data_IF_717452325091
#
_entry.id   IF_717452325091
#
_cell.length_a   1.000
_cell.length_b   1.000
_cell.length_c   1.000
_cell.angle_alpha   90.00
_cell.angle_beta   90.00
_cell.angle_gamma   90.00
#
_symmetry.space_group_name_H-M   'P 1'
#
loop_
_entity.id
_entity.type
_entity.pdbx_description
1 polymer ?
#
# COMPACT_ATOMS: atom_id res chain seq x y z
N UNK A 1 3.74 26.37 -17.53
CA UNK A 1 4.03 25.06 -16.91
C UNK A 1 5.53 23.73 -17.26
N UNK A 2 6.58 23.94 -16.73
CA UNK A 2 7.43 23.48 -17.27
C UNK A 2 7.62 21.67 -17.18
N UNK A 3 6.43 21.28 -16.36
CA UNK A 3 6.36 19.99 -15.52
C UNK A 3 5.34 19.77 -16.83
N UNK A 4 4.43 19.98 -17.38
CA UNK A 4 3.59 19.57 -18.60
C UNK A 4 4.53 19.20 -19.82
N UNK A 5 5.02 18.02 -20.76
CA UNK A 5 5.14 17.61 -21.52
C UNK A 5 4.62 18.57 -23.02
N UNK A 6 5.30 18.37 -23.54
CA UNK A 6 4.36 18.73 -25.32
C UNK A 6 3.01 17.41 -25.82
N UNK A 7 1.96 17.44 -25.47
CA UNK A 7 1.29 16.30 -26.25
C UNK A 7 0.67 15.87 -24.85
N UNK A 8 0.36 15.99 -24.30
CA UNK A 8 -0.05 15.83 -22.93
C UNK A 8 -1.64 16.39 -22.77
N UNK A 9 -2.63 15.74 -22.53
CA UNK A 9 -4.04 15.67 -22.71
C UNK A 9 -4.65 15.75 -21.36
N UNK A 10 -4.56 15.09 -20.32
CA UNK A 10 -4.85 15.32 -19.35
C UNK A 10 -4.66 16.33 -17.90
N UNK A 11 -3.28 16.49 -18.29
CA UNK A 11 -3.03 17.85 -16.90
C UNK A 11 -3.18 19.02 -17.79
N UNK A 12 -3.51 20.11 -16.82
CA UNK A 12 -3.85 21.33 -17.24
C UNK A 12 -2.74 22.02 -16.39
N UNK A 13 -2.77 21.43 -15.28
CA UNK A 13 -1.98 22.56 -14.15
C UNK A 13 -0.87 21.22 -13.40
N UNK A 14 0.77 21.20 -13.42
CA UNK A 14 1.27 19.89 -12.56
C UNK A 14 1.95 20.91 -11.83
N UNK A 15 2.34 20.53 -10.61
CA UNK A 15 3.10 20.95 -9.28
C UNK A 15 3.77 19.89 -7.94
N UNK A 16 4.95 20.40 -8.65
CA UNK A 16 5.80 19.37 -7.33
C UNK A 16 5.16 19.91 -6.02
N UNK A 17 5.14 18.49 -5.47
CA UNK A 17 4.89 18.80 -3.83
C UNK A 17 6.07 18.96 -2.75
N UNK A 18 6.77 17.90 -3.32
CA UNK A 18 8.21 17.66 -2.38
C UNK A 18 9.32 17.71 -3.35
N UNK A 19 10.57 18.30 -2.61
CA UNK A 19 11.99 18.58 -3.14
C UNK A 19 12.56 17.52 -2.65
N UNK A 20 12.88 16.93 -1.77
CA UNK A 20 13.92 15.57 -1.39
C UNK A 20 13.46 14.75 -0.77
N UNK A 21 14.38 13.23 -0.57
CA UNK A 21 13.82 12.42 0.01
C UNK A 21 13.20 11.48 -1.31
N UNK A 22 13.11 10.39 -0.93
CA UNK A 22 12.13 9.30 -1.69
C UNK A 22 10.66 9.35 -1.28
N UNK A 23 9.54 9.55 -1.89
CA UNK A 23 7.96 9.99 -1.84
C UNK A 23 7.28 8.76 -2.64
N UNK A 24 6.70 8.42 -2.37
CA UNK A 24 5.33 7.47 -2.97
C UNK A 24 4.01 6.94 -2.30
N UNK A 25 3.24 6.41 -2.92
CA UNK A 25 1.64 6.18 -2.94
C UNK A 25 1.29 7.30 -1.68
N UNK A 26 1.12 8.54 -3.02
CA UNK A 26 0.51 9.70 -2.38
C UNK A 26 -1.32 9.52 -2.45
N UNK A 27 -1.89 9.49 -1.50
CA UNK A 27 -3.80 9.60 -1.42
C UNK A 27 -4.15 10.86 -1.25
N UNK A 28 -5.43 11.62 -1.50
CA UNK A 28 -5.97 12.22 -1.17
C UNK A 28 -6.95 11.94 -0.01
N UNK A 29 -7.12 13.12 0.89
CA UNK A 29 -8.27 12.99 1.58
C UNK A 29 -9.62 12.81 1.59
N UNK A 30 -10.68 12.82 1.30
CA UNK A 30 -12.05 12.94 0.85
C UNK A 30 -12.10 14.20 0.39
N UNK A 31 -11.74 15.54 0.91
CA UNK A 31 -12.02 17.08 0.95
C UNK A 31 -10.90 17.48 -0.26
N UNK A 32 -10.07 16.20 -0.56
CA UNK A 32 -8.85 16.87 -1.28
C UNK A 32 -7.96 17.79 -0.86
N UNK A 33 -8.29 18.22 0.59
CA UNK A 33 -7.28 19.30 1.22
C UNK A 33 -5.73 18.85 2.07
N UNK A 34 -5.85 17.65 1.84
CA UNK A 34 -4.50 16.56 2.57
C UNK A 34 -4.06 15.72 1.80
N UNK A 35 -2.93 14.99 1.52
CA UNK A 35 -2.25 14.13 0.84
C UNK A 35 -1.80 13.05 2.04
N UNK A 36 -2.09 12.27 1.79
CA UNK A 36 -1.23 10.95 2.82
C UNK A 36 -0.51 10.55 2.04
N UNK A 37 1.05 9.76 2.42
CA UNK A 37 2.02 9.27 1.61
C UNK A 37 2.99 8.68 2.32
N UNK A 38 3.47 7.94 1.89
CA UNK A 38 5.41 7.08 2.25
C UNK A 38 6.45 8.11 2.83
N UNK A 39 7.30 8.32 2.40
CA UNK A 39 8.37 9.03 2.51
C UNK A 39 9.45 8.45 3.27
N UNK A 40 10.64 8.82 3.38
CA UNK A 40 12.09 8.74 3.91
C UNK A 40 12.78 9.77 3.82
N UNK A 41 13.58 10.50 3.92
CA UNK A 41 14.79 11.54 3.53
C UNK A 41 16.04 10.99 4.24
N UNK A 42 17.55 10.58 3.46
CA UNK A 42 18.73 9.81 3.34
C UNK A 42 18.43 8.33 3.45
N UNK A 43 19.71 7.54 3.28
CA UNK A 43 19.71 6.52 2.59
C UNK A 43 19.63 5.41 3.94
N UNK A 44 19.68 5.49 4.81
CA UNK A 44 19.80 4.55 6.67
C UNK A 44 17.92 4.87 6.75
N UNK A 45 17.30 5.14 6.44
CA UNK A 45 16.08 5.35 6.86
C UNK A 45 14.66 4.84 6.26
N UNK A 46 13.89 4.10 6.76
CA UNK A 46 12.76 3.42 6.45
C UNK A 46 11.73 4.94 6.23
N UNK A 47 10.90 4.21 5.02
CA UNK A 47 9.95 5.10 4.69
C UNK A 47 9.13 5.21 5.99
N UNK A 48 8.40 6.30 5.98
CA UNK A 48 7.46 6.73 7.13
C UNK A 48 6.38 7.43 6.88
N UNK A 49 5.28 7.40 7.14
CA UNK A 49 3.75 8.00 6.69
C UNK A 49 3.50 9.27 7.44
N UNK A 50 3.85 10.14 6.28
CA UNK A 50 3.04 11.62 6.87
C UNK A 50 1.97 11.98 6.40
N UNK A 51 1.37 13.23 6.98
CA UNK A 51 -0.17 14.24 6.13
C UNK A 51 0.57 15.29 5.84
N UNK A 52 0.43 15.84 4.73
CA UNK A 52 0.60 17.18 3.71
C UNK A 52 -0.61 17.72 4.14
N UNK A 53 -0.63 19.11 4.84
CA UNK A 53 -2.10 19.93 3.81
C UNK A 53 -1.41 20.66 2.74
N UNK A 54 -1.97 20.53 1.20
CA UNK A 54 -1.42 20.76 0.32
C UNK A 54 -1.89 22.56 0.07
N UNK A 55 -2.31 23.01 0.61
CA UNK A 55 -2.67 24.70 0.87
C UNK A 55 -1.07 25.19 1.74
N UNK A 56 -0.74 25.12 2.83
CA UNK A 56 0.20 25.50 3.50
C UNK A 56 1.49 24.37 3.08
N UNK A 57 1.23 23.81 2.37
CA UNK A 57 2.65 22.24 2.08
C UNK A 57 3.28 21.95 4.01
N UNK A 58 2.73 22.00 4.97
CA UNK A 58 3.30 21.79 6.45
C UNK A 58 2.33 20.45 6.52
N UNK A 59 4.12 19.49 6.15
CA UNK A 59 4.00 18.03 6.43
C UNK A 59 4.63 17.66 7.77
N UNK A 60 3.56 16.20 8.73
CA UNK A 60 3.51 15.83 9.79
C UNK A 60 3.72 14.40 9.83
N UNK A 61 4.88 13.59 10.29
CA UNK A 61 5.34 12.33 10.16
C UNK A 61 3.88 11.99 11.13
N UNK A 62 2.60 10.92 10.84
CA UNK A 62 1.66 10.04 11.78
C UNK A 62 1.87 8.79 12.06
N UNK A 63 3.34 8.02 11.93
CA UNK A 63 3.50 6.67 11.99
C UNK A 63 4.21 7.13 13.03
N UNK A 64 4.82 5.49 13.25
CA UNK A 64 5.77 5.58 14.81
C UNK A 64 7.07 6.02 15.09
N UNK A 65 7.59 6.17 13.73
CA UNK A 65 9.12 6.36 13.23
C UNK A 65 9.79 5.05 13.46
N UNK A 66 8.97 3.89 13.80
CA UNK A 66 9.97 2.59 13.78
C UNK A 66 9.69 1.39 12.60
N UNK A 67 10.35 0.86 12.59
CA UNK A 67 10.12 -0.19 11.45
C UNK A 67 9.81 0.40 10.02
N UNK A 68 9.39 -0.02 9.04
CA UNK A 68 9.52 -0.18 7.50
C UNK A 68 7.62 -0.01 7.60
N UNK A 69 7.15 1.44 7.05
CA UNK A 69 5.69 1.60 6.90
C UNK A 69 5.77 1.82 5.21
N UNK A 70 4.05 1.44 4.63
CA UNK A 70 4.17 1.63 3.52
C UNK A 70 2.30 1.71 3.26
N UNK A 71 2.07 2.00 1.93
CA UNK A 71 0.54 1.81 1.18
C UNK A 71 -0.74 2.25 2.66
N UNK A 72 -0.10 3.84 3.01
CA UNK A 72 -1.65 4.31 3.52
C UNK A 72 -2.46 5.07 2.83
N UNK A 73 -3.91 4.50 3.32
CA UNK A 73 -5.00 5.65 3.23
C UNK A 73 -5.79 6.07 3.82
N UNK A 74 -6.40 7.17 3.75
CA UNK A 74 -7.85 7.67 4.89
C UNK A 74 -8.64 6.49 4.92
N UNK A 75 -9.40 6.42 6.15
CA UNK A 75 -10.95 6.06 6.57
C UNK A 75 -11.67 6.99 5.82
N UNK A 76 -12.22 6.51 5.17
CA UNK A 76 -13.45 7.37 4.50
C UNK A 76 -14.64 6.99 5.23
N UNK A 77 -15.48 8.17 5.33
CA UNK A 77 -15.51 9.23 4.26
C UNK A 77 -14.94 10.61 4.94
N UNK A 78 -15.14 10.47 6.51
CA UNK A 78 -14.60 11.69 7.54
C UNK A 78 -13.00 12.13 7.38
N UNK A 79 -12.81 10.98 7.21
CA UNK A 79 -10.88 10.84 6.95
C UNK A 79 -10.03 11.21 8.82
N UNK A 80 -10.80 10.75 9.64
CA UNK A 80 -10.27 11.04 11.46
C UNK A 80 -9.07 10.44 11.43
N UNK A 81 -8.96 8.88 10.46
CA UNK A 81 -8.58 7.98 11.12
C UNK A 81 -7.68 7.43 9.20
N UNK A 82 -6.96 6.69 9.64
CA UNK A 82 -5.66 6.66 8.48
C UNK A 82 -5.33 4.76 8.78
N UNK A 83 -5.71 3.86 7.70
CA UNK A 83 -4.77 2.93 7.85
C UNK A 83 -3.52 2.55 7.03
N UNK A 84 -2.51 2.04 7.59
CA UNK A 84 -1.24 1.81 6.81
C UNK A 84 -0.65 0.65 7.17
N UNK A 85 0.26 -0.20 6.30
CA UNK A 85 0.90 -1.16 6.80
C UNK A 85 2.68 -0.92 7.59
N UNK A 86 2.42 -1.83 8.01
CA UNK A 86 4.28 -1.22 9.07
C UNK A 86 4.80 -2.82 9.76
N UNK A 87 5.91 -3.02 10.14
CA UNK A 87 6.55 -4.17 10.34
C UNK A 87 7.42 -3.69 11.95
N UNK A 88 6.74 -2.64 12.82
CA UNK A 88 7.02 -2.09 13.85
C UNK A 88 7.00 -2.76 15.19
N UNK A 89 6.05 -3.06 14.89
CA UNK A 89 5.94 -4.50 16.33
C UNK A 89 6.70 -5.94 15.99
N UNK A 90 7.37 -6.16 14.73
CA UNK A 90 8.24 -7.67 14.71
C UNK A 90 9.99 -6.79 14.58
N UNK A 91 10.06 -5.64 13.99
CA UNK A 91 11.02 -4.58 14.33
C UNK A 91 11.10 -3.54 14.43
N UNK A 92 11.85 -2.41 15.00
CA UNK A 92 12.09 -0.99 15.38
C UNK A 92 13.31 -0.56 13.94
N UNK A 93 13.91 -1.47 14.09
CA UNK A 93 14.77 -1.06 12.64
C UNK A 93 14.16 -1.09 11.31
N UNK A 94 15.01 -0.37 10.30
CA UNK A 94 14.78 -0.55 9.50
C UNK A 94 15.21 -2.14 8.38
N UNK A 95 14.58 -3.41 8.01
CA UNK A 95 15.05 -4.39 7.82
C UNK A 95 16.09 -3.82 6.20
N UNK A 96 16.83 -4.93 6.23
CA UNK A 96 17.61 -4.78 5.25
C UNK A 96 17.20 -4.82 3.63
N UNK A 97 18.35 -4.07 2.60
CA UNK A 97 17.46 -3.93 1.47
C UNK A 97 17.65 -4.90 0.81
N UNK A 98 16.64 -5.80 -0.19
CA UNK A 98 16.87 -6.46 -1.06
C UNK A 98 18.24 -6.64 -1.63
N UNK A 99 18.57 -7.84 -1.90
CA UNK A 99 19.84 -7.98 -2.92
C UNK A 99 18.81 -7.92 -4.11
N UNK A 100 19.69 -6.73 -5.06
CA UNK A 100 18.77 -6.60 -5.93
C UNK A 100 20.06 -7.53 -7.56
N UNK A 101 20.65 -7.94 -7.17
CA UNK A 101 21.99 -8.61 -8.26
C UNK A 101 21.15 -9.67 -9.32
N UNK A 102 20.00 -10.08 -9.09
CA UNK A 102 19.26 -10.81 -9.95
C UNK A 102 18.08 -10.47 -10.41
N UNK A 103 18.35 -9.40 -10.26
CA UNK A 103 16.93 -8.16 -10.92
C UNK A 103 16.33 -7.73 -9.50
N UNK A 104 15.29 -6.92 -10.54
CA UNK A 104 14.27 -5.84 -8.79
C UNK A 104 13.23 -6.56 -8.71
N UNK A 105 13.13 -6.63 -7.22
CA UNK A 105 11.94 -7.75 -6.43
C UNK A 105 11.20 -6.90 -5.27
N UNK A 106 10.18 -6.79 -5.26
CA UNK A 106 9.38 -6.68 -3.71
C UNK A 106 9.96 -7.65 -2.90
N UNK A 107 10.49 -7.29 -1.54
CA UNK A 107 10.64 -7.46 -0.28
C UNK A 107 9.29 -8.31 0.26
N UNK A 108 8.57 -9.13 0.87
CA UNK A 108 7.18 -9.78 1.60
C UNK A 108 8.26 -9.68 2.85
N UNK A 109 8.19 -8.55 3.33
CA UNK A 109 8.55 -8.64 5.11
C UNK A 109 6.67 -9.15 5.94
N UNK A 110 7.35 -10.27 6.49
CA UNK A 110 6.30 -10.93 7.35
C UNK A 110 5.65 -10.31 8.34
N UNK A 111 6.49 -9.89 9.06
CA UNK A 111 6.17 -8.96 9.99
C UNK A 111 5.43 -7.52 9.59
N UNK A 112 4.63 -7.30 8.45
CA UNK A 112 3.85 -6.28 8.00
C UNK A 112 2.52 -6.71 8.43
N UNK A 113 1.90 -5.68 8.75
CA UNK A 113 0.94 -6.06 9.46
C UNK A 113 0.10 -5.04 8.92
N UNK A 114 -1.21 -4.62 9.07
CA UNK A 114 -1.90 -2.83 8.78
C UNK A 114 -2.48 -2.56 10.26
N UNK A 115 -2.27 -1.36 10.17
CA UNK A 115 -2.64 -0.80 11.34
C UNK A 115 -3.83 0.25 10.95
N UNK A 116 -4.66 0.76 11.67
CA UNK A 116 -5.18 2.19 12.26
C UNK A 116 -4.90 3.19 12.87
N UNK A 117 -4.56 4.01 12.35
CA UNK A 117 -4.58 5.17 13.55
C UNK A 117 -5.46 6.52 13.17
N UNK A 118 -5.13 7.55 14.39
CA UNK A 118 -5.91 8.53 14.29
C UNK A 118 -4.77 9.43 13.46
N UNK A 119 -5.34 10.39 13.03
CA UNK A 119 -4.81 11.16 11.89
C UNK A 119 -3.34 12.30 12.74
N UNK A 120 -3.84 12.57 14.00
CA UNK A 120 -2.44 13.32 14.53
C UNK A 120 -1.15 11.95 15.11
N UNK A 121 -1.73 10.67 14.87
CA UNK A 121 -0.62 9.74 14.95
C UNK A 121 -0.74 9.18 16.31
N UNK A 122 -2.27 9.17 17.03
CA UNK A 122 -2.31 8.38 18.35
C UNK A 122 -3.56 7.27 18.00
N UNK A 123 -3.69 6.57 19.41
CA UNK A 123 -4.81 5.64 19.32
C UNK A 123 -4.72 4.70 17.98
N UNK A 124 -3.47 3.93 18.27
CA UNK A 124 -2.53 2.85 17.17
C UNK A 124 -3.82 1.79 16.94
N UNK A 125 -4.08 0.82 16.37
CA UNK A 125 -4.82 -0.27 16.80
C UNK A 125 -4.48 -1.35 15.31
N UNK A 126 -3.78 -2.65 15.93
CA UNK A 126 -3.79 -3.49 15.18
C UNK A 126 -4.88 -4.61 14.30
N UNK A 127 -4.83 -4.76 13.03
CA UNK A 127 -6.17 -4.96 12.46
C UNK A 127 -6.04 -5.98 11.95
N UNK A 128 -4.82 -6.48 11.64
CA UNK A 128 -4.50 -8.13 11.12
C UNK A 128 -2.72 -8.36 12.03
N UNK A 129 -2.84 -9.74 12.35
CA UNK A 129 -2.03 -10.54 13.27
C UNK A 129 -1.42 -11.47 12.84
N UNK A 130 -1.42 -11.76 11.09
CA UNK A 130 -0.91 -13.09 10.95
C UNK A 130 0.86 -12.98 11.15
N UNK A 131 1.12 -14.25 10.77
CA UNK A 131 2.29 -14.79 10.73
C UNK A 131 3.42 -14.50 9.07
N UNK A 132 2.48 -13.76 8.44
CA UNK A 132 2.59 -13.51 6.96
C UNK A 132 2.96 -11.99 6.50
N UNK A 133 3.13 -11.95 5.38
CA UNK A 133 3.02 -10.17 4.87
C UNK A 133 1.37 -10.28 4.76
N UNK A 134 0.69 -8.95 5.06
CA UNK A 134 -0.54 -8.09 4.98
C UNK A 134 -0.36 -6.77 4.86
N UNK A 135 -0.75 -6.18 3.62
CA UNK A 135 -0.26 -4.86 3.53
C UNK A 135 -1.47 -4.37 2.04
N UNK A 136 -1.01 -2.75 1.56
CA UNK A 136 -1.17 -2.72 0.64
C UNK A 136 -3.13 -2.42 0.55
N UNK A 137 -3.51 -1.92 1.97
CA UNK A 137 -4.67 -1.66 2.52
C UNK A 137 -5.21 -0.43 1.52
N UNK A 138 -6.54 -0.32 1.41
CA UNK A 138 -7.33 0.25 0.95
C UNK A 138 -9.02 0.62 1.73
N UNK A 139 -9.85 1.98 1.52
CA UNK A 139 -10.89 2.04 2.35
C UNK A 139 -11.74 2.28 0.78
N UNK A 140 -12.99 0.98 1.00
CA UNK A 140 -13.72 1.79 0.80
C UNK A 140 -14.53 3.07 0.96
N UNK A 141 -15.13 3.82 -0.37
CA UNK A 141 -15.42 5.34 -0.14
C UNK A 141 -16.62 5.50 0.32
N UNK A 142 -17.49 4.84 1.06
CA UNK A 142 -18.62 4.80 1.99
C UNK A 142 -18.45 4.32 3.26
N UNK A 143 -16.86 4.06 3.46
CA UNK A 143 -16.49 3.40 5.14
C UNK A 143 -17.12 2.18 5.46
N UNK A 144 -16.84 1.20 4.52
CA UNK A 144 -18.02 0.03 4.77
C UNK A 144 -16.74 -0.58 5.22
N UNK A 145 -15.60 -1.18 4.13
CA UNK A 145 -15.11 -2.14 3.91
C UNK A 145 -13.38 -1.76 3.76
N UNK A 146 -12.49 -2.40 4.53
CA UNK A 146 -10.93 -2.28 3.67
C UNK A 146 -10.73 -3.49 2.57
N UNK A 147 -9.99 -3.09 1.47
CA UNK A 147 -9.27 -4.58 0.81
C UNK A 147 -8.01 -4.06 1.18
N UNK A 148 -7.40 -5.68 1.19
CA UNK A 148 -5.78 -5.80 1.21
C UNK A 148 -5.42 -6.82 0.17
N UNK A 149 -3.76 -6.41 0.48
CA UNK A 149 -2.76 -8.40 -0.05
C UNK A 149 -2.77 -8.71 1.19
N UNK A 150 -2.90 -9.74 1.18
CA UNK A 150 -2.62 -10.93 2.37
C UNK A 150 -1.82 -12.33 1.70
N UNK A 151 -0.95 -12.76 2.41
CA UNK A 151 -0.43 -13.81 1.89
C UNK A 151 -0.76 -15.36 3.23
N UNK A 152 -1.85 -15.08 3.56
CA UNK A 152 -2.64 -15.91 4.30
C UNK A 152 -2.69 -17.27 4.19
N UNK A 153 -3.29 -17.10 2.55
CA UNK A 153 -3.52 -18.17 1.72
C UNK A 153 -2.66 -18.79 1.44
N UNK A 154 -0.88 -18.67 1.63
CA UNK A 154 0.36 -18.97 0.84
C UNK A 154 0.21 -18.16 -0.29
N UNK A 155 -0.28 -17.40 -1.13
CA UNK A 155 -0.10 -16.87 -2.59
C UNK A 155 -0.79 -15.39 -1.98
N UNK A 156 -0.40 -14.37 -2.54
CA UNK A 156 -0.85 -12.79 -2.54
C UNK A 156 -1.73 -12.91 -3.07
N UNK A 157 -2.97 -12.90 -2.33
CA UNK A 157 -4.04 -12.49 -2.90
C UNK A 157 -5.10 -11.53 -1.98
N UNK A 158 -6.15 -10.83 -2.47
CA UNK A 158 -7.06 -9.85 -2.39
C UNK A 158 -7.77 -10.43 -1.40
N UNK A 159 -7.99 -9.92 -0.22
CA UNK A 159 -8.72 -10.27 0.87
C UNK A 159 -9.59 -8.90 1.29
N UNK A 160 -10.84 -8.92 1.84
CA UNK A 160 -11.24 -7.75 2.48
C UNK A 160 -11.91 -7.95 4.20
N UNK A 161 -11.93 -6.90 4.67
CA UNK A 161 -12.43 -7.01 6.47
C UNK A 161 -13.20 -5.76 6.83
N UNK A 162 -14.06 -5.52 7.74
CA UNK A 162 -14.37 -4.41 8.34
C UNK A 162 -13.31 -3.49 8.71
N UNK A 163 -13.83 -2.05 9.27
CA UNK A 163 -12.52 -1.15 9.51
C UNK A 163 -12.47 -1.19 10.75
N UNK A 164 -12.91 -2.64 11.60
CA UNK A 164 -12.24 -3.06 13.01
C UNK A 164 -11.40 -3.87 12.92
N UNK A 165 -11.10 -4.55 12.25
CA UNK A 165 -10.28 -5.79 11.32
C UNK A 165 -10.85 -7.41 11.65
N UNK A 166 -12.13 -7.30 12.13
CA UNK A 166 -13.11 -8.32 11.79
C UNK A 166 -13.71 -8.96 10.53
N UNK A 167 -14.27 -10.06 10.10
CA UNK A 167 -14.97 -10.74 9.23
C UNK A 167 -14.02 -10.50 7.52
N UNK A 168 -12.89 -11.35 8.15
CA UNK A 168 -11.39 -11.10 6.89
C UNK A 168 -12.65 -12.32 5.91
N UNK A 169 -11.99 -11.80 4.78
CA UNK A 169 -12.45 -13.43 3.81
C UNK A 169 -11.62 -12.60 2.28
N UNK A 170 -11.35 -14.12 2.15
CA UNK A 170 -10.98 -13.64 0.71
C UNK A 170 -11.73 -13.68 -0.46
N UNK A 171 -11.13 -12.95 -1.45
CA UNK A 171 -11.85 -12.66 -2.82
C UNK A 171 -11.05 -13.18 -3.80
N UNK A 172 -9.75 -13.28 -3.96
CA UNK A 172 -9.27 -14.34 -5.06
C UNK A 172 -8.11 -15.41 -4.46
N UNK A 173 -7.78 -16.23 -5.67
CA UNK A 173 -7.08 -17.39 -5.34
C UNK A 173 -6.26 -18.24 -6.41
N UNK A 174 -6.03 -17.30 -7.10
CA UNK A 174 -5.15 -17.97 -8.36
C UNK A 174 -3.95 -17.29 -8.15
N UNK A 175 -2.74 -18.88 -8.33
CA UNK A 175 -1.71 -18.76 -8.37
C UNK A 175 -1.00 -17.21 -9.18
N UNK A 176 -0.56 -16.64 -8.11
CA UNK A 176 0.15 -15.19 -8.98
C UNK A 176 -0.25 -13.80 -7.81
N UNK A 177 0.34 -12.56 -7.85
CA UNK A 177 0.43 -11.39 -7.87
C UNK A 177 -0.89 -10.81 -7.79
N UNK A 178 -2.11 -10.51 -6.65
CA UNK A 178 -2.97 -9.60 -6.57
C UNK A 178 -2.64 -8.57 -5.56
N UNK A 179 -2.63 -7.46 -5.94
CA UNK A 179 -2.67 -6.19 -5.44
C UNK A 179 -2.62 -4.93 -6.34
N UNK A 180 -2.97 -4.43 -4.42
CA UNK A 180 -2.55 -2.14 -5.11
C UNK A 180 -4.69 -2.58 -5.75
N UNK A 181 -5.14 -2.75 -5.00
CA UNK A 181 -6.98 -2.41 -5.20
C UNK A 181 -7.83 -1.58 -4.43
N UNK A 182 -8.07 -0.97 -5.14
CA UNK A 182 -9.17 -0.01 -5.04
C UNK A 182 -10.68 -0.63 -4.55
N UNK A 183 -11.71 0.30 -4.35
CA UNK A 183 -13.25 0.33 -4.59
C UNK A 183 -13.49 1.53 -5.49
N UNK A 184 -14.49 1.23 -6.47
CA UNK A 184 -15.39 1.88 -6.93
C UNK A 184 -16.03 3.44 -6.18
N UNK A 185 -16.42 4.18 -6.63
CA UNK A 185 -16.92 5.33 -6.07
C UNK A 185 -18.25 5.02 -5.37
N UNK A 186 -18.80 4.03 -5.97
CA UNK A 186 -20.02 3.20 -5.31
C UNK A 186 -20.15 2.05 -4.98
N UNK A 187 -18.88 1.45 -4.64
CA UNK A 187 -18.40 0.33 -3.99
C UNK A 187 -18.63 -0.81 -4.98
N UNK A 188 -19.77 -0.76 -6.03
CA UNK A 188 -19.81 -2.09 -6.81
C UNK A 188 -18.88 -3.00 -7.95
N UNK A 189 -17.78 -2.37 -7.28
CA UNK A 189 -16.64 -2.94 -8.46
C UNK A 189 -15.01 -2.68 -7.90
N UNK A 190 -14.58 -4.14 -7.70
CA UNK A 190 -12.94 -3.39 -6.98
C UNK A 190 -12.34 -3.62 -8.51
N UNK A 191 -11.21 -2.85 -8.42
CA UNK A 191 -9.81 -2.91 -9.42
C UNK A 191 -8.65 -3.16 -8.78
N UNK A 192 -7.64 -4.18 -9.33
CA UNK A 192 -6.60 -4.31 -8.60
C UNK A 192 -5.45 -4.75 -9.88
N UNK A 193 -4.44 -4.40 -9.72
CA UNK A 193 -3.12 -4.84 -10.27
C UNK A 193 -2.72 -6.51 -10.48
N UNK A 194 -2.52 -7.33 -11.08
CA UNK A 194 -2.21 -8.55 -11.02
C UNK A 194 -1.21 -9.10 -11.89
N UNK A 195 -0.49 -9.89 -11.18
CA UNK A 195 0.28 -10.99 -12.41
C UNK A 195 0.12 -12.41 -11.94
N UNK A 196 -0.38 -13.15 -13.06
CA UNK A 196 -0.56 -14.56 -13.33
C UNK A 196 0.80 -15.13 -14.28
N UNK A 197 1.37 -15.64 -13.59
CA UNK A 197 2.65 -17.10 -14.69
C UNK A 197 1.55 -17.75 -15.09
N UNK A 198 2.15 -18.20 -16.05
CA UNK A 198 1.56 -19.19 -17.25
C UNK A 198 2.32 -20.26 -18.19
N UNK A 199 3.78 -19.75 -18.22
CA UNK A 199 4.40 -20.71 -18.31
C UNK A 199 4.96 -21.36 -16.74
N UNK A 200 5.62 -23.13 -17.39
CA UNK A 200 6.20 -23.80 -16.25
C UNK A 200 7.48 -22.93 -15.77
N UNK A 201 8.67 -21.66 -16.29
CA UNK A 201 9.38 -21.32 -16.13
C UNK A 201 8.91 -20.08 -15.36
N UNK A 202 8.13 -19.06 -15.41
CA UNK A 202 7.28 -18.33 -14.63
C UNK A 202 6.77 -18.78 -13.66
N UNK A 203 5.84 -19.89 -13.71
CA UNK A 203 5.37 -20.44 -12.27
C UNK A 203 6.65 -20.94 -11.45
N UNK A 204 7.97 -21.70 -11.69
CA UNK A 204 8.85 -21.91 -11.06
C UNK A 204 9.70 -20.27 -10.42
N UNK A 205 9.61 -19.43 -11.40
CA UNK A 205 10.33 -18.51 -11.03
C UNK A 205 9.27 -17.81 -9.67
N UNK A 206 8.36 -17.61 -10.16
CA UNK A 206 7.39 -16.69 -8.91
C UNK A 206 7.31 -18.02 -7.52
N UNK A 207 7.38 -18.80 -7.70
CA UNK A 207 7.13 -20.03 -6.62
C UNK A 207 8.83 -19.88 -5.54
N UNK A 208 9.16 -19.75 -6.66
CA UNK A 208 10.84 -19.77 -5.43
C UNK A 208 11.46 -18.52 -5.24
N UNK A 209 11.06 -17.31 -5.78
CA UNK A 209 10.85 -15.90 -5.26
C UNK A 209 9.73 -15.79 -3.77
N UNK A 210 8.60 -16.46 -4.55
CA UNK A 210 7.50 -16.53 -2.93
C UNK A 210 8.33 -17.13 -1.44
N UNK A 211 9.13 -18.28 -1.73
CA UNK A 211 10.12 -18.82 -0.69
C UNK A 211 10.58 -18.47 0.13
N UNK A 212 11.12 -17.11 -0.58
CA UNK A 212 11.60 -16.28 -0.33
C UNK A 212 11.70 -15.05 0.13
N UNK A 213 10.35 -15.40 0.07
CA UNK A 213 9.06 -14.06 0.93
C UNK A 213 9.21 -13.15 -0.42
N UNK A 214 9.83 -12.86 -1.74
CA UNK A 214 9.94 -11.83 -2.65
C UNK A 214 8.97 -12.11 -3.52
N UNK A 215 8.90 -11.31 -4.61
CA UNK A 215 7.82 -11.57 -5.95
C UNK A 215 8.82 -10.17 -6.65
N UNK A 216 8.62 -10.76 -7.82
CA UNK A 216 9.11 -9.60 -9.25
C UNK A 216 7.71 -9.16 -9.75
N UNK A 217 7.45 -7.85 -9.52
CA UNK A 217 6.28 -6.94 -10.02
C UNK A 217 7.08 -6.45 -11.88
N UNK A 218 6.41 -7.25 -12.23
CA UNK A 218 6.65 -7.45 -13.78
C UNK A 218 5.43 -7.47 -14.54
N UNK A 219 5.30 -7.25 -15.53
CA UNK A 219 3.85 -7.48 -16.51
C UNK A 219 2.94 -7.46 -16.12
N UNK A 220 2.78 -6.68 -14.93
CA UNK A 220 1.02 -6.49 -14.01
C UNK A 220 -0.27 -5.95 -15.30
N UNK A 221 -1.06 -6.71 -15.01
CA UNK A 221 -2.57 -6.32 -15.68
C UNK A 221 -2.93 -5.41 -14.95
N UNK A 222 -4.53 -4.75 -15.18
CA UNK A 222 -5.62 -4.22 -14.78
C UNK A 222 -6.82 -5.28 -14.25
N UNK A 223 -7.44 -5.48 -13.64
CA UNK A 223 -8.21 -6.32 -13.44
C UNK A 223 -9.22 -6.02 -12.63
N UNK A 224 -10.69 -6.12 -13.01
CA UNK A 224 -11.99 -5.54 -12.39
C UNK A 224 -12.58 -6.94 -11.87
N UNK A 225 -13.36 -6.77 -10.83
CA UNK A 225 -14.41 -7.91 -10.67
C UNK A 225 -15.65 -6.86 -9.89
N UNK A 226 -16.94 -7.38 -9.76
CA UNK A 226 -17.82 -6.93 -8.51
C UNK A 226 -17.56 -7.18 -7.32
N UNK A 227 -17.92 -6.17 -6.42
CA UNK A 227 -17.30 -6.41 -4.71
C UNK A 227 -18.30 -7.38 -4.33
#
# INVERSE_FOLDING_TARGET
NLLVQPGEKHFIDLKQLTFSGENAEAYFSRDSKSLIFQSHDGDSLCDQIYIMDIETRETKMVSTGAGVTTCSFFEYPDCKNFIYSSTHLGSKKCPPKPDYRSGYVWKLYQDYDIFKSSIDGSNIIQLTDSDNYDAEGTVAFDGSKIIYTSMVSGDLDLWTMDLNGLNKKQLTNRLGYDGGAFYSPDVKKIVWRAYYPETEKEIKDYNNLLVENSIRPMALQIWVMNS
#
